data_IF_481564842209
#
_entry.id   IF_481564842209
#
_cell.length_a   1.000
_cell.length_b   1.000
_cell.length_c   1.000
_cell.angle_alpha   90.00
_cell.angle_beta   90.00
_cell.angle_gamma   90.00
#
_symmetry.space_group_name_H-M   'P 1'
#
loop_
_entity.id
_entity.type
_entity.pdbx_description
1 polymer ?
#
# COMPACT_ATOMS: atom_id res chain seq x y z
N UNK A 1 8.64 10.06 -21.58
CA UNK A 1 7.79 9.54 -22.09
C UNK A 1 7.88 8.37 -20.78
N UNK A 2 6.15 8.01 -20.70
CA UNK A 2 6.15 6.69 -19.21
C UNK A 2 6.85 5.38 -20.03
N UNK A 3 7.32 4.41 -19.10
CA UNK A 3 8.21 3.64 -19.68
C UNK A 3 7.46 2.45 -18.26
N UNK A 4 6.77 1.42 -18.84
CA UNK A 4 6.46 -0.34 -17.85
C UNK A 4 7.59 -0.54 -17.59
N UNK A 5 8.29 -1.06 -16.04
CA UNK A 5 8.90 -1.79 -15.27
C UNK A 5 8.49 -2.97 -15.18
N UNK A 6 7.31 -3.40 -15.00
CA UNK A 6 6.59 -4.17 -14.23
C UNK A 6 6.35 -3.95 -12.59
N UNK A 7 6.41 -4.97 -12.17
CA UNK A 7 6.18 -4.82 -10.78
C UNK A 7 7.55 -5.81 -9.97
N UNK A 8 8.86 -6.33 -10.65
CA UNK A 8 9.39 -6.51 -9.80
C UNK A 8 10.50 -5.12 -8.78
N UNK A 9 10.85 -5.56 -7.65
CA UNK A 9 10.95 -4.19 -7.31
C UNK A 9 12.76 -4.52 -7.24
N UNK A 10 13.37 -5.14 -7.79
CA UNK A 10 15.04 -5.07 -8.45
C UNK A 10 15.15 -4.41 -9.46
N UNK A 11 14.10 -5.00 -10.45
CA UNK A 11 14.31 -3.93 -11.98
C UNK A 11 13.96 -2.54 -11.94
N UNK A 12 12.65 -2.23 -11.09
CA UNK A 12 12.28 -0.64 -10.98
C UNK A 12 13.78 0.10 -10.67
N UNK A 13 14.30 -0.40 -9.02
CA UNK A 13 15.46 0.21 -8.45
C UNK A 13 16.53 0.10 -9.42
N UNK A 14 16.65 -1.06 -10.53
CA UNK A 14 17.90 -0.36 -11.50
C UNK A 14 17.80 0.08 -12.60
N UNK A 15 16.35 0.25 -12.66
CA UNK A 15 15.72 1.08 -13.89
C UNK A 15 16.19 2.71 -13.47
N UNK A 16 15.96 3.04 -12.40
CA UNK A 16 16.41 4.40 -12.12
C UNK A 16 17.69 4.23 -11.90
N UNK A 17 18.48 3.66 -11.07
CA UNK A 17 20.01 3.62 -10.67
C UNK A 17 21.02 3.26 -12.23
N UNK A 18 20.59 2.66 -12.98
CA UNK A 18 20.96 3.35 -14.19
C UNK A 18 20.77 4.18 -15.27
N UNK A 19 19.87 5.36 -14.57
CA UNK A 19 19.54 6.34 -15.55
C UNK A 19 18.52 6.08 -16.63
N UNK A 20 18.15 5.20 -16.49
CA UNK A 20 16.99 4.11 -17.73
C UNK A 20 16.30 5.19 -17.70
N UNK A 21 15.25 5.55 -16.22
CA UNK A 21 14.49 6.44 -16.41
C UNK A 21 14.94 7.41 -15.11
N UNK A 22 14.48 8.73 -15.46
CA UNK A 22 14.52 9.99 -14.40
C UNK A 22 13.91 10.23 -12.99
N UNK A 23 12.54 9.40 -12.96
CA UNK A 23 11.95 9.49 -11.70
C UNK A 23 11.15 7.98 -11.70
N UNK A 24 10.44 7.89 -10.59
CA UNK A 24 10.21 6.19 -10.68
C UNK A 24 8.79 6.93 -9.33
N UNK A 25 7.43 6.27 -9.65
CA UNK A 25 6.38 6.40 -8.42
C UNK A 25 6.74 4.80 -8.29
N UNK A 26 6.71 4.49 -6.71
CA UNK A 26 7.66 3.79 -6.42
C UNK A 26 6.51 3.32 -4.75
N UNK A 27 6.39 1.86 -4.25
CA UNK A 27 6.47 2.22 -2.54
C UNK A 27 7.53 1.07 -1.65
N UNK A 28 7.32 0.66 -1.05
CA UNK A 28 8.05 -0.13 -0.32
C UNK A 28 8.24 -1.53 -0.49
N UNK A 29 9.38 -2.39 -0.87
CA UNK A 29 11.17 -1.61 -0.57
C UNK A 29 11.59 -0.83 -1.46
N UNK A 30 11.14 -0.83 -1.99
CA UNK A 30 11.77 -0.16 -3.85
C UNK A 30 12.14 1.67 -3.01
N UNK A 31 11.60 2.43 -2.16
CA UNK A 31 11.73 3.47 -1.86
C UNK A 31 12.60 3.45 -1.06
N UNK A 32 12.64 2.36 0.39
CA UNK A 32 13.63 2.29 1.09
C UNK A 32 15.03 2.08 0.32
N UNK A 33 15.32 1.31 -0.61
CA UNK A 33 16.50 0.59 -1.42
C UNK A 33 17.32 2.01 -1.98
N UNK A 34 16.01 2.84 -2.73
CA UNK A 34 16.81 4.42 -3.19
C UNK A 34 17.40 5.13 -1.94
N UNK A 35 16.41 5.63 -1.34
CA UNK A 35 17.06 6.39 -0.40
C UNK A 35 18.44 6.08 0.14
N UNK A 36 18.46 4.85 0.84
CA UNK A 36 19.67 4.17 1.53
C UNK A 36 21.16 3.62 0.69
N UNK A 37 20.65 3.40 -0.63
CA UNK A 37 21.80 3.53 -1.63
C UNK A 37 21.79 4.52 -1.89
N UNK A 38 21.56 6.17 -1.79
CA UNK A 38 21.38 7.60 -2.12
C UNK A 38 21.51 7.39 -4.13
N UNK A 39 20.57 6.22 -4.25
CA UNK A 39 20.26 6.22 -6.07
C UNK A 39 19.02 7.36 -6.39
N UNK A 40 18.86 8.25 -5.55
CA UNK A 40 18.05 9.27 -5.74
C UNK A 40 17.26 9.26 -4.20
N UNK A 41 15.82 10.45 -4.36
CA UNK A 41 15.58 11.06 -3.08
C UNK A 41 14.04 11.56 -3.58
N UNK A 42 13.13 11.45 -2.67
CA UNK A 42 11.68 11.49 -2.81
C UNK A 42 11.31 12.74 -3.44
N UNK A 43 10.75 12.50 -3.95
CA UNK A 43 10.36 14.23 -4.69
C UNK A 43 9.15 14.98 -3.68
N UNK A 44 7.98 13.85 -3.57
CA UNK A 44 7.07 13.59 -2.41
C UNK A 44 6.65 12.16 -2.06
N UNK A 45 6.48 12.55 -0.65
CA UNK A 45 6.50 11.64 0.15
C UNK A 45 5.32 11.20 0.99
N UNK A 46 4.23 10.48 0.29
CA UNK A 46 2.75 10.40 0.62
C UNK A 46 2.67 9.49 1.38
N UNK A 47 3.61 8.49 2.39
CA UNK A 47 3.67 7.90 3.53
C UNK A 47 3.91 8.82 4.61
N UNK A 48 3.94 10.47 4.73
CA UNK A 48 4.04 11.42 5.48
C UNK A 48 2.81 11.52 5.46
N UNK A 49 2.38 11.87 7.11
CA UNK A 49 0.69 11.97 7.27
C UNK A 49 0.52 13.45 6.22
N UNK A 50 1.21 14.85 6.91
CA UNK A 50 1.35 15.91 6.18
C UNK A 50 1.21 16.19 5.07
N UNK A 51 2.47 14.87 4.37
CA UNK A 51 2.57 15.46 2.67
C UNK A 51 1.55 14.68 2.26
N UNK A 52 1.02 13.46 2.68
CA UNK A 52 -0.22 12.67 2.08
C UNK A 52 -1.79 13.39 2.36
N UNK A 53 -1.72 14.33 3.53
CA UNK A 53 -2.77 15.29 3.09
C UNK A 53 -2.65 16.42 2.23
N UNK A 54 -1.61 16.82 2.10
CA UNK A 54 -0.95 18.14 1.11
C UNK A 54 -1.30 17.62 -0.16
N UNK A 55 -0.84 16.71 -0.85
CA UNK A 55 -0.95 16.16 -2.29
C UNK A 55 -1.91 14.93 -2.55
N UNK A 56 -2.52 14.75 -1.95
CA UNK A 56 -3.78 13.55 -1.95
C UNK A 56 -4.89 14.28 -1.72
N UNK A 57 -5.06 15.08 -0.63
CA UNK A 57 -6.09 15.76 -0.16
C UNK A 57 -7.05 14.48 0.62
N UNK A 58 -6.22 13.81 1.52
CA UNK A 58 -6.98 12.93 2.45
C UNK A 58 -6.55 12.59 3.95
N UNK A 59 -6.93 12.50 4.78
CA UNK A 59 -5.81 11.85 5.72
C UNK A 59 -5.67 10.42 6.02
N UNK A 60 -6.76 9.92 4.68
CA UNK A 60 -7.00 8.51 4.69
C UNK A 60 -6.09 7.71 3.23
N UNK A 61 -5.53 6.82 3.15
CA UNK A 61 -5.58 6.60 2.26
C UNK A 61 -6.45 5.27 2.00
N UNK A 62 -6.55 4.93 0.26
CA UNK A 62 -7.37 3.49 -0.20
C UNK A 62 -6.34 2.96 -1.09
N UNK A 63 -5.03 2.86 -0.65
CA UNK A 63 -4.00 2.46 -1.45
C UNK A 63 -4.56 1.03 -1.83
N UNK A 64 -4.94 0.04 -0.77
CA UNK A 64 -4.78 -1.24 -1.01
C UNK A 64 -6.24 -1.79 -0.56
N UNK A 65 -6.54 -3.10 -0.38
CA UNK A 65 -8.04 -3.34 -0.19
C UNK A 65 -8.11 -4.71 -0.47
N UNK A 66 -8.90 -5.54 0.57
CA UNK A 66 -8.81 -7.46 0.23
C UNK A 66 -10.11 -7.06 -0.80
N UNK A 67 -10.06 -8.03 -1.85
CA UNK A 67 -11.14 -7.92 -2.74
C UNK A 67 -11.18 -9.39 -2.94
N UNK A 68 -12.53 -8.93 -3.57
CA UNK A 68 -12.84 -10.85 -4.15
C UNK A 68 -14.21 -10.49 -4.68
N UNK A 69 -14.67 -11.52 -5.90
CA UNK A 69 -16.18 -11.16 -6.31
C UNK A 69 -17.06 -10.97 -5.98
N UNK A 70 -18.17 -10.41 -6.11
CA UNK A 70 -19.27 -10.24 -6.09
C UNK A 70 -20.21 -11.73 -5.58
N UNK A 71 -20.01 -13.06 -6.59
CA UNK A 71 -20.24 -13.90 -6.57
C UNK A 71 -20.12 -15.37 -5.33
N UNK A 72 -18.81 -14.73 -4.52
CA UNK A 72 -17.73 -15.19 -3.69
C UNK A 72 -18.85 -14.54 -2.32
N UNK A 73 -18.88 -13.05 -2.49
CA UNK A 73 -19.43 -12.61 -1.17
C UNK A 73 -21.09 -13.37 -0.92
N UNK A 74 -21.77 -13.36 -1.89
CA UNK A 74 -22.85 -14.17 -1.89
C UNK A 74 -23.19 -14.94 -1.61
N UNK A 75 -22.30 -15.93 -1.97
CA UNK A 75 -22.20 -17.82 -2.46
C UNK A 75 -21.80 -18.08 -0.87
N UNK A 76 -20.50 -17.25 -0.32
CA UNK A 76 -19.75 -17.88 0.64
C UNK A 76 -19.64 -16.72 2.02
N UNK A 77 -20.88 -16.17 2.47
CA UNK A 77 -20.69 -14.95 3.44
C UNK A 77 -19.47 -15.23 4.74
N UNK A 78 -19.85 -16.42 5.08
CA UNK A 78 -19.17 -16.79 6.14
C UNK A 78 -17.89 -17.15 6.17
N UNK A 79 -17.72 -17.45 4.45
CA UNK A 79 -15.69 -17.50 4.29
C UNK A 79 -15.18 -16.00 4.24
N UNK A 80 -15.89 -14.99 3.62
CA UNK A 80 -15.23 -13.79 3.37
C UNK A 80 -15.85 -12.95 4.89
N UNK A 81 -16.46 -13.12 5.79
CA UNK A 81 -16.13 -12.50 7.15
C UNK A 81 -15.14 -13.37 8.00
N UNK A 82 -14.69 -14.76 7.95
CA UNK A 82 -13.45 -15.33 8.45
C UNK A 82 -11.98 -14.99 8.19
N UNK A 83 -12.16 -14.28 6.28
CA UNK A 83 -11.29 -13.62 5.51
C UNK A 83 -10.86 -12.61 6.19
N UNK A 84 -12.18 -11.41 6.51
CA UNK A 84 -11.82 -10.00 6.56
C UNK A 84 -11.71 -10.07 7.98
N UNK A 85 -12.05 -10.60 9.24
CA UNK A 85 -11.53 -11.04 10.57
C UNK A 85 -10.05 -11.16 10.64
N UNK A 86 -9.13 -12.14 9.94
CA UNK A 86 -8.10 -12.66 9.98
C UNK A 86 -7.22 -11.37 9.14
N UNK A 87 -7.65 -10.81 8.66
CA UNK A 87 -7.25 -9.64 8.07
C UNK A 87 -7.01 -8.22 9.04
N UNK A 88 -8.05 -8.14 9.57
CA UNK A 88 -8.32 -6.91 10.84
C UNK A 88 -7.20 -7.66 12.03
N UNK A 89 -7.47 -8.66 12.49
CA UNK A 89 -6.20 -9.26 13.42
C UNK A 89 -4.79 -9.34 12.60
N UNK A 90 -4.72 -9.06 11.71
CA UNK A 90 -2.96 -9.46 11.05
C UNK A 90 -2.54 -7.56 11.56
N UNK A 91 -3.64 -6.67 10.81
CA UNK A 91 -3.92 -5.47 10.99
C UNK A 91 -2.82 -4.76 12.40
N UNK A 92 -3.94 -5.59 13.53
CA UNK A 92 -3.75 -4.62 15.09
C UNK A 92 -2.64 -5.50 15.23
N UNK A 93 -2.22 -7.37 14.90
CA UNK A 93 -1.07 -7.04 15.08
C UNK A 93 0.26 -6.03 14.71
N UNK A 94 0.25 -5.79 13.08
CA UNK A 94 1.16 -5.03 12.51
C UNK A 94 1.19 -3.66 13.60
N UNK A 95 0.34 -2.73 13.62
CA UNK A 95 0.10 -1.73 14.64
C UNK A 95 0.59 -1.98 16.22
N UNK A 96 0.44 -3.01 16.76
CA UNK A 96 0.66 -3.30 18.22
C UNK A 96 2.04 -3.77 18.07
N UNK A 97 3.19 -4.19 16.93
CA UNK A 97 3.92 -5.07 16.79
C UNK A 97 5.26 -3.80 17.03
N UNK A 98 6.35 -4.00 17.75
CA UNK A 98 7.61 -3.08 16.95
C UNK A 98 7.93 -3.54 15.64
N UNK A 99 8.93 -2.64 14.82
CA UNK A 99 9.17 -2.62 13.45
C UNK A 99 10.39 -3.89 13.90
N UNK A 100 11.47 -4.31 14.46
CA UNK A 100 11.73 -4.97 14.79
C UNK A 100 11.32 -6.83 14.65
N UNK A 101 10.25 -7.19 14.84
CA UNK A 101 9.35 -8.13 15.36
C UNK A 101 8.57 -8.38 14.14
N UNK A 102 8.24 -7.04 13.28
CA UNK A 102 7.51 -6.97 12.03
C UNK A 102 8.49 -7.70 11.02
N UNK A 103 9.93 -6.73 11.20
CA UNK A 103 11.31 -7.28 9.99
C UNK A 103 11.81 -8.78 10.44
N UNK A 104 11.94 -9.32 11.87
CA UNK A 104 11.55 -11.08 12.06
C UNK A 104 10.80 -11.73 11.36
N UNK A 105 9.49 -11.04 11.20
CA UNK A 105 8.10 -11.82 10.31
C UNK A 105 8.39 -11.91 9.06
N UNK A 106 8.63 -10.90 8.41
CA UNK A 106 8.69 -10.89 6.89
C UNK A 106 10.01 -11.57 6.75
N UNK A 107 11.32 -11.18 7.13
CA UNK A 107 12.11 -11.89 6.91
C UNK A 107 12.52 -13.47 7.24
N UNK A 108 11.78 -13.88 8.20
CA UNK A 108 11.60 -15.36 8.39
C UNK A 108 10.51 -16.11 7.19
N UNK A 109 10.36 -15.57 6.53
CA UNK A 109 8.89 -15.83 5.84
C UNK A 109 9.85 -15.95 4.05
N UNK A 110 10.26 -17.18 3.36
CA UNK A 110 11.44 -17.14 2.26
C UNK A 110 10.52 -16.31 1.45
N UNK A 111 8.81 -16.77 1.06
CA UNK A 111 8.30 -15.77 0.22
C UNK A 111 7.94 -14.20 -0.03
N UNK A 112 7.80 -13.84 1.57
CA UNK A 112 8.07 -12.58 1.92
C UNK A 112 9.31 -11.69 1.74
N UNK A 113 10.66 -12.38 1.91
CA UNK A 113 11.99 -11.89 2.49
C UNK A 113 12.40 -11.73 0.36
N UNK A 114 12.14 -12.83 -0.29
CA UNK A 114 12.21 -12.47 -1.74
C UNK A 114 11.94 -11.00 -2.25
N UNK A 115 10.69 -9.70 -1.58
CA UNK A 115 10.65 -8.70 -1.91
C UNK A 115 11.72 -7.72 -1.34
N UNK A 116 12.31 -8.03 0.10
CA UNK A 116 13.33 -7.75 0.05
C UNK A 116 15.08 -8.21 0.32
N UNK A 117 15.40 -8.55 -0.92
CA UNK A 117 16.58 -9.29 -1.00
C UNK A 117 17.79 -7.81 -1.36
N UNK A 118 18.38 -8.33 -0.49
CA UNK A 118 19.51 -7.15 -0.83
C UNK A 118 19.42 -6.20 0.46
N UNK A 119 18.95 -6.08 0.78
CA UNK A 119 18.14 -5.05 2.00
C UNK A 119 18.60 -5.93 3.12
N UNK A 120 19.51 -5.23 4.63
CA UNK A 120 19.76 -5.69 5.39
C UNK A 120 18.68 -5.91 6.80
N UNK A 121 18.25 -6.42 8.06
CA UNK A 121 17.26 -6.42 8.72
C UNK A 121 17.65 -4.62 9.04
N UNK A 122 18.62 -3.98 9.40
CA UNK A 122 18.64 -2.81 10.12
C UNK A 122 17.56 -2.04 8.91
N UNK A 123 18.00 -2.04 7.60
CA UNK A 123 16.92 -1.14 6.74
C UNK A 123 15.58 -2.02 6.79
N UNK A 124 15.34 -3.20 6.85
CA UNK A 124 14.00 -3.56 6.87
C UNK A 124 13.07 -2.81 8.46
N UNK A 125 13.93 -2.87 9.13
CA UNK A 125 13.35 -1.91 10.48
C UNK A 125 13.05 -0.58 10.41
N UNK A 126 14.09 0.22 9.50
CA UNK A 126 13.83 1.43 9.20
C UNK A 126 12.48 1.22 8.39
N UNK A 127 12.60 1.07 6.84
CA UNK A 127 12.02 1.16 6.39
C UNK A 127 9.77 0.87 7.01
N UNK A 128 10.16 -0.03 7.95
CA UNK A 128 8.60 -0.65 8.28
C UNK A 128 8.58 0.31 9.52
N UNK A 129 8.96 1.21 10.31
CA UNK A 129 8.80 2.07 11.17
C UNK A 129 8.97 3.16 10.36
N UNK A 130 9.17 3.84 8.75
CA UNK A 130 8.71 4.69 7.81
C UNK A 130 6.84 4.70 7.86
N UNK A 131 6.88 3.41 7.54
CA UNK A 131 5.53 3.23 7.11
C UNK A 131 4.39 2.79 7.44
N UNK A 132 4.45 2.08 9.05
CA UNK A 132 3.60 1.62 9.90
C UNK A 132 2.65 2.69 10.08
N UNK A 133 3.27 3.66 10.54
CA UNK A 133 1.60 4.79 10.84
C UNK A 133 1.05 4.73 9.85
N UNK A 134 1.05 4.21 8.41
CA UNK A 134 -0.13 4.19 7.54
C UNK A 134 -0.81 3.14 7.52
N UNK A 135 -0.79 2.04 8.36
CA UNK A 135 -1.68 0.65 8.59
C UNK A 135 -2.81 1.35 9.06
N UNK A 136 -4.14 0.82 8.69
CA UNK A 136 -5.22 1.35 9.45
C UNK A 136 -5.92 -0.06 10.39
N UNK A 137 -7.06 0.32 10.88
CA UNK A 137 -7.80 -1.14 11.45
C UNK A 137 -8.40 -1.79 10.04
N UNK A 138 -8.57 -1.57 9.15
CA UNK A 138 -9.15 -2.49 7.99
C UNK A 138 -10.74 -1.80 7.68
N UNK A 139 -10.92 -0.99 7.98
CA UNK A 139 -12.03 -0.48 7.83
C UNK A 139 -12.19 0.20 6.27
N UNK A 140 -13.43 0.30 5.58
CA UNK A 140 -12.58 1.15 4.07
C UNK A 140 -13.51 2.66 4.17
N UNK A 141 -12.55 3.40 3.64
CA UNK A 141 -12.60 4.73 3.79
C UNK A 141 -13.26 5.51 2.65
N UNK A 142 -14.36 6.20 2.68
CA UNK A 142 -14.98 6.94 2.31
C UNK A 142 -14.58 7.81 1.65
N UNK A 143 -13.62 8.65 2.99
CA UNK A 143 -12.66 10.02 2.24
C UNK A 143 -11.63 9.65 1.27
N UNK A 144 -11.08 8.28 1.52
CA UNK A 144 -9.97 8.23 0.40
C UNK A 144 -10.27 7.71 -0.56
N UNK A 145 -11.89 7.13 -1.04
CA UNK A 145 -12.18 6.62 -2.09
C UNK A 145 -12.76 7.82 -3.14
N UNK A 146 -13.16 8.92 -2.29
CA UNK A 146 -14.03 10.04 -2.78
C UNK A 146 -12.42 10.96 -3.46
N UNK A 147 -11.16 10.74 -3.12
CA UNK A 147 -10.22 11.25 -3.29
C UNK A 147 -9.75 10.51 -4.63
N UNK A 148 -9.46 8.75 -4.73
CA UNK A 148 -8.93 8.32 -5.75
C UNK A 148 -10.25 8.48 -6.94
N UNK A 149 -11.33 8.43 -6.52
CA UNK A 149 -12.22 8.60 -8.18
C UNK A 149 -12.35 10.05 -8.22
N UNK A 150 -12.14 10.67 -7.53
CA UNK A 150 -11.75 12.37 -8.08
C UNK A 150 -10.13 12.84 -8.98
N UNK A 151 -9.30 11.64 -8.86
CA UNK A 151 -8.53 11.85 -9.36
C UNK A 151 -8.24 10.88 -10.51
N UNK A 152 -8.72 9.71 -10.39
CA UNK A 152 -9.52 8.70 -11.69
C UNK A 152 -10.19 10.02 -12.78
N UNK A 153 -11.45 10.36 -12.37
CA UNK A 153 -12.43 11.45 -13.27
C UNK A 153 -11.16 12.30 -13.94
N UNK A 154 -10.76 13.09 -12.71
CA UNK A 154 -9.69 14.12 -13.07
C UNK A 154 -8.73 13.86 -14.06
N UNK A 155 -8.16 12.87 -14.50
CA UNK A 155 -7.14 12.58 -15.22
C UNK A 155 -7.24 11.39 -16.35
N UNK A 156 -9.13 11.59 -16.65
CA UNK A 156 -9.35 10.88 -17.91
C UNK A 156 -9.52 9.35 -17.22
N UNK A 157 -9.02 8.56 -16.92
CA UNK A 157 -8.74 7.02 -16.26
C UNK A 157 -9.85 6.29 -16.39
N UNK A 158 -11.18 6.79 -15.98
CA UNK A 158 -12.43 6.49 -15.84
C UNK A 158 -13.36 7.71 -16.59
N UNK A 159 -14.61 7.00 -17.48
CA UNK A 159 -15.30 7.49 -18.55
C UNK A 159 -16.53 8.17 -17.85
N UNK A 160 -16.86 7.20 -16.48
CA UNK A 160 -18.08 8.02 -15.07
C UNK A 160 -17.28 7.55 -13.93
N UNK A 161 -17.74 8.35 -12.39
CA UNK A 161 -17.30 8.14 -11.03
C UNK A 161 -17.98 6.93 -11.24
N UNK A 162 -18.02 6.24 -10.32
CA UNK A 162 -19.24 5.38 -9.94
C UNK A 162 -19.04 5.50 -8.06
N UNK A 163 -19.96 5.30 -7.38
CA UNK A 163 -20.38 5.28 -5.80
C UNK A 163 -19.50 4.67 -5.07
N UNK A 164 -19.45 5.26 -3.94
CA UNK A 164 -18.78 4.59 -2.97
C UNK A 164 -19.44 3.02 -2.20
N UNK A 165 -20.81 2.92 -2.94
CA UNK A 165 -21.41 1.76 -2.29
C UNK A 165 -21.78 0.45 -3.65
N UNK A 166 -20.97 1.29 -4.74
CA UNK A 166 -20.82 0.19 -5.94
C UNK A 166 -19.14 -0.23 -6.01
N UNK A 167 -18.23 0.49 -4.80
CA UNK A 167 -17.37 0.26 -4.97
C UNK A 167 -16.67 -0.79 -3.51
N UNK A 168 -17.47 -0.62 -2.52
CA UNK A 168 -17.32 -1.43 -1.16
C UNK A 168 -18.60 -1.74 -0.62
N UNK A 169 -18.22 -3.16 -0.41
CA UNK A 169 -18.84 -4.51 0.82
C UNK A 169 -18.71 -3.89 1.83
N UNK A 170 -19.44 -2.49 2.33
CA UNK A 170 -18.87 -2.76 3.97
C UNK A 170 -19.67 -3.52 5.00
N UNK A 171 -20.44 -4.39 4.51
CA UNK A 171 -21.31 -5.72 5.60
C UNK A 171 -20.43 -6.11 6.47
N UNK A 172 -19.16 -6.78 6.04
CA UNK A 172 -17.94 -6.97 7.03
C UNK A 172 -16.96 -6.10 7.53
N UNK A 173 -16.09 -5.36 6.55
CA UNK A 173 -15.44 -4.33 7.10
C UNK A 173 -15.64 -3.35 7.99
N UNK A 174 -16.81 -2.75 7.81
CA UNK A 174 -17.07 -1.35 7.87
C UNK A 174 -16.76 -0.43 7.36
N UNK A 175 -17.51 0.75 7.49
CA UNK A 175 -16.77 2.01 7.07
C UNK A 175 -15.79 2.92 7.71
N UNK A 176 -14.85 3.66 7.41
CA UNK A 176 -14.03 4.41 8.65
C UNK A 176 -14.63 5.68 8.92
N UNK A 177 -15.02 5.59 10.65
CA UNK A 177 -15.35 7.07 11.12
C UNK A 177 -14.83 8.42 9.89
#
# INVERSE_FOLDING_TARGET
SLVNLGGDTAVIYTALQSGKVDAISSWEPITSRVIETGAGFPLVSIWDAAQHKEWVGSDHALGFALMTREDVIQAKPDLVKRMVTAHKRALDFIRSSTADTLAGVILGNPKAAEQFQGLDRSTVVKLIDRIKSGYGTGCLSKSGFDVEMNLAVTYQLVKQPITFADFADTQFAGECP
#
